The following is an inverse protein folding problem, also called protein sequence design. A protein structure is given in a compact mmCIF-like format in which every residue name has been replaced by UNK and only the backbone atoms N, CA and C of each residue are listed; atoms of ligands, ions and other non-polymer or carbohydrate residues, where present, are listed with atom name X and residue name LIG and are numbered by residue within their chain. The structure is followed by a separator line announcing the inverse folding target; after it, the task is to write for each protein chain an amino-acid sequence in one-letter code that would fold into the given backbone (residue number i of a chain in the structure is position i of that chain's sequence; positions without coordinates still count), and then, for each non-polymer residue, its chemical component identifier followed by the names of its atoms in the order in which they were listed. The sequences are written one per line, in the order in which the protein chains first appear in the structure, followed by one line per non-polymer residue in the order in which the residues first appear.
data_IF_949526702141
#
_entry.id   IF_949526702141
#
_cell.length_a   1.000
_cell.length_b   1.000
_cell.length_c   1.000
_cell.angle_alpha   90.00
_cell.angle_beta   90.00
_cell.angle_gamma   90.00
#
_symmetry.space_group_name_H-M   'P 1'
#
loop_
_entity.id
_entity.type
_entity.pdbx_description
1 polymer ?
#
# COMPACT_ATOMS: atom_id res chain seq x y z
N UNK A 1 15.89 12.24 -2.10
CA UNK A 1 14.81 10.94 -2.38
C UNK A 1 13.61 11.09 -2.08
N UNK A 2 12.93 10.97 -2.95
CA UNK A 2 11.22 11.68 -3.20
C UNK A 2 10.71 10.92 -1.92
N UNK A 3 10.01 11.75 -1.04
CA UNK A 3 9.35 10.98 0.39
C UNK A 3 7.82 10.47 -0.37
N UNK A 4 7.86 9.22 -0.70
CA UNK A 4 6.35 8.78 -0.40
C UNK A 4 5.42 9.31 0.71
N UNK A 5 4.64 10.07 0.13
CA UNK A 5 3.24 10.67 0.85
C UNK A 5 2.18 9.28 1.00
N UNK A 6 1.65 8.94 2.05
CA UNK A 6 0.63 7.85 1.80
C UNK A 6 -0.60 8.22 2.71
N UNK A 7 -1.26 8.62 2.06
CA UNK A 7 -3.15 8.98 2.34
C UNK A 7 -3.90 7.61 2.93
N UNK A 8 -3.58 7.70 3.88
CA UNK A 8 -4.63 6.67 5.07
C UNK A 8 -6.29 6.68 5.21
N UNK A 9 -6.82 5.91 4.53
CA UNK A 9 -8.37 5.80 4.70
C UNK A 9 -8.51 5.41 6.20
N UNK A 10 -10.05 6.20 6.80
CA UNK A 10 -10.01 5.69 8.06
C UNK A 10 -10.32 4.38 8.13
N UNK A 11 -10.79 3.40 6.92
CA UNK A 11 -10.97 2.10 6.68
C UNK A 11 -9.40 1.74 7.12
N UNK A 12 -8.75 1.74 6.28
CA UNK A 12 -7.41 0.93 6.20
C UNK A 12 -6.75 1.48 8.16
N UNK A 13 -6.90 2.66 8.58
CA UNK A 13 -5.88 2.93 9.86
C UNK A 13 -6.94 2.15 11.18
N UNK A 14 -7.99 1.74 10.68
CA UNK A 14 -8.79 0.54 11.68
C UNK A 14 -8.09 -0.99 11.50
N UNK A 15 -8.00 -1.15 10.29
CA UNK A 15 -7.41 -2.58 9.81
C UNK A 15 -5.73 -2.36 10.17
N UNK A 16 -5.16 -1.59 10.15
CA UNK A 16 -4.04 -1.08 10.63
C UNK A 16 -3.29 -1.54 11.67
N UNK A 17 -4.42 -1.50 12.76
CA UNK A 17 -4.55 -1.57 14.09
C UNK A 17 -4.72 -2.74 14.83
N UNK A 18 -5.95 -3.35 14.28
CA UNK A 18 -6.95 -5.20 14.31
C UNK A 18 -5.57 -5.80 13.57
N UNK A 19 -4.98 -5.57 12.65
CA UNK A 19 -4.06 -6.42 12.16
C UNK A 19 -2.53 -6.25 11.97
N UNK A 20 -2.10 -5.14 13.36
CA UNK A 20 -0.78 -5.08 13.57
C UNK A 20 0.18 -5.02 12.01
N UNK A 21 -0.41 -4.27 11.44
CA UNK A 21 0.13 -4.07 10.23
C UNK A 21 1.49 -2.54 10.65
N UNK A 22 2.39 -3.28 10.06
CA UNK A 22 3.75 -2.11 10.13
C UNK A 22 3.63 -1.02 8.65
N UNK A 23 3.74 0.01 8.97
CA UNK A 23 3.45 1.02 8.18
C UNK A 23 4.52 1.07 6.96
N UNK A 24 6.11 -0.04 7.61
CA UNK A 24 6.83 0.47 7.13
C UNK A 24 7.44 -0.26 5.98
N UNK A 25 6.69 -1.93 6.13
CA UNK A 25 5.98 -2.92 5.06
C UNK A 25 5.03 -2.33 4.25
N UNK A 26 4.44 -1.58 4.34
CA UNK A 26 3.39 -1.09 3.52
C UNK A 26 4.28 -0.06 2.55
N UNK A 27 5.27 0.62 3.44
CA UNK A 27 5.94 1.68 2.68
C UNK A 27 7.35 0.78 1.13
N UNK A 28 7.58 -0.18 2.00
CA UNK A 28 8.37 -1.08 1.37
C UNK A 28 7.97 -1.43 -0.15
N UNK A 29 6.50 -2.28 0.41
CA UNK A 29 5.58 -2.77 -0.91
C UNK A 29 5.13 -1.93 -1.98
N UNK A 30 4.97 -0.40 -1.66
CA UNK A 30 4.97 0.24 -2.44
C UNK A 30 5.99 0.38 -3.17
N UNK A 31 7.04 0.93 -2.87
CA UNK A 31 8.02 1.01 -3.55
C UNK A 31 8.89 0.47 -4.57
N UNK A 32 9.06 -1.10 -3.57
CA UNK A 32 9.96 -2.12 -4.40
C UNK A 32 9.06 -3.40 -4.01
N UNK A 33 7.93 -3.88 -4.85
CA UNK A 33 7.21 -4.71 -4.77
C UNK A 33 7.82 -6.13 -5.38
N UNK A 34 7.82 -7.42 -5.00
CA UNK A 34 7.96 -8.48 -5.84
C UNK A 34 7.04 -8.29 -6.61
N UNK A 35 5.83 -8.49 -6.54
CA UNK A 35 5.04 -8.42 -7.66
C UNK A 35 3.93 -7.35 -7.57
N UNK A 36 3.75 -6.53 -8.91
CA UNK A 36 3.10 -5.33 -9.00
C UNK A 36 1.72 -5.77 -9.87
N UNK A 37 0.24 -5.76 -9.37
CA UNK A 37 -0.93 -5.53 -10.61
C UNK A 37 -2.21 -4.75 -10.17
N UNK A 38 -2.18 -4.41 -11.73
CA UNK A 38 -3.22 -3.61 -11.64
C UNK A 38 -4.63 -4.68 -11.21
N UNK A 39 -5.64 -4.44 -10.62
CA UNK A 39 -6.85 -4.84 -10.42
C UNK A 39 -8.08 -3.72 -10.53
N UNK A 40 -9.37 -4.38 -10.12
CA UNK A 40 -10.24 -3.68 -10.81
C UNK A 40 -10.69 -1.78 -10.19
N UNK A 41 -11.54 -1.12 -11.07
CA UNK A 41 -11.29 -0.15 -10.55
C UNK A 41 -10.03 1.26 -10.35
N UNK A 42 -9.06 0.89 -11.21
CA UNK A 42 -7.94 1.46 -11.32
C UNK A 42 -6.90 1.65 -9.74
N UNK A 43 -7.17 0.61 -9.11
CA UNK A 43 -6.54 0.16 -8.25
C UNK A 43 -5.28 -0.46 -8.42
N UNK A 44 -4.13 -0.71 -7.46
CA UNK A 44 -2.65 -1.28 -7.63
C UNK A 44 -2.63 -2.32 -6.66
N UNK A 45 -2.85 -3.93 -6.62
CA UNK A 45 -2.09 -4.32 -5.77
C UNK A 45 -0.98 -4.80 -6.03
N UNK A 46 -0.14 -4.43 -4.38
CA UNK A 46 1.45 -5.03 -4.27
C UNK A 46 1.84 -6.01 -3.33
N UNK A 47 2.15 -6.90 -3.51
CA UNK A 47 2.99 -7.67 -2.64
C UNK A 47 4.48 -8.01 -2.60
N UNK A 48 4.92 -8.16 -0.92
CA UNK A 48 6.44 -8.10 -0.61
C UNK A 48 7.17 -9.02 0.20
N UNK A 49 7.38 -10.06 0.08
CA UNK A 49 7.95 -10.47 1.44
C UNK A 49 8.58 -9.86 2.28
N UNK A 50 8.17 -10.10 3.47
CA UNK A 50 8.92 -9.15 4.63
C UNK A 50 8.88 -10.53 5.42
N UNK A 51 10.49 -10.80 5.94
CA UNK A 51 11.06 -12.25 6.60
C UNK A 51 10.26 -13.48 5.91
N UNK A 52 9.19 -13.79 7.01
CA UNK A 52 8.74 -15.13 6.36
C UNK A 52 7.20 -14.76 6.34
N UNK A 53 6.75 -13.56 6.48
CA UNK A 53 5.34 -13.16 6.11
C UNK A 53 5.39 -12.62 4.39
N UNK A 54 4.09 -12.23 3.90
CA UNK A 54 3.92 -11.75 2.57
C UNK A 54 2.93 -10.67 2.98
N UNK A 55 3.17 -9.54 2.97
CA UNK A 55 2.80 -7.91 2.89
C UNK A 55 1.93 -7.47 1.47
N UNK A 56 0.65 -7.94 1.64
CA UNK A 56 -0.37 -7.77 -0.03
C UNK A 56 -0.59 -5.68 0.67
N UNK A 57 -0.87 -5.37 -0.32
CA UNK A 57 -1.43 -3.66 -0.06
C UNK A 57 -2.41 -3.38 -1.58
N UNK A 58 -2.86 -2.81 -1.37
CA UNK A 58 -3.99 -2.53 -2.26
C UNK A 58 -4.40 -0.65 -2.39
N UNK A 59 -3.91 -0.40 -2.93
CA UNK A 59 -3.54 1.11 -3.13
C UNK A 59 -4.32 1.69 -4.46
N UNK A 60 -4.65 3.29 -4.43
CA UNK A 60 -4.81 3.55 -5.81
C UNK A 60 -3.70 5.03 -5.60
N UNK A 61 -3.73 5.66 -7.19
CA UNK A 61 -3.14 7.39 -7.10
C UNK A 61 -4.13 7.69 -7.63
N UNK A 62 -4.05 9.19 -6.86
CA UNK A 62 -4.89 10.19 -6.74
C UNK A 62 -4.70 10.76 -8.69
N UNK A 63 -5.28 10.66 -9.92
CA UNK A 63 -4.59 10.72 -11.23
C UNK A 63 -5.70 12.38 -11.21
N UNK A 64 -6.04 12.76 -10.48
CA UNK A 64 -5.74 14.31 -10.44
C UNK A 64 -4.31 15.19 -10.16
N UNK A 65 -3.96 14.46 -9.50
CA UNK A 65 -2.51 14.93 -8.87
C UNK A 65 -0.95 13.71 -8.93
N UNK A 66 -1.27 13.74 -11.00
CA UNK A 66 -0.01 12.34 -11.05
C UNK A 66 1.38 12.56 -10.89
N UNK A 67 1.65 13.96 -10.11
CA UNK A 67 2.41 14.97 -10.33
C UNK A 67 3.34 14.88 -8.28
N UNK A 68 1.93 14.56 -7.62
CA UNK A 68 2.23 13.94 -6.34
C UNK A 68 2.84 12.71 -6.15
N UNK A 69 3.53 11.75 -5.43
CA UNK A 69 3.74 10.65 -5.07
C UNK A 69 3.27 10.55 -3.40
N UNK A 70 1.81 10.53 -4.32
CA UNK A 70 0.55 10.29 -2.96
C UNK A 70 0.05 9.05 -3.37
N UNK A 71 -0.25 8.22 -2.05
CA UNK A 71 -0.79 6.97 -2.70
C UNK A 71 -1.70 6.83 -1.21
N UNK A 72 -3.00 6.43 -2.01
CA UNK A 72 -4.48 6.18 -1.45
C UNK A 72 -4.47 5.08 -0.55
N UNK A 73 -4.20 4.17 0.57
CA UNK A 73 -4.26 2.95 1.22
C UNK A 73 -5.96 2.69 1.39
N UNK A 74 -6.03 1.76 0.41
CA UNK A 74 -7.53 1.03 0.41
C UNK A 74 -7.00 -0.20 1.72
N UNK A 75 -6.52 -0.87 1.62
CA UNK A 75 -6.60 -1.92 2.51
C UNK A 75 -4.55 -2.31 2.86
N UNK A 76 -4.38 -3.09 3.37
CA UNK A 76 -3.48 -4.04 3.49
C UNK A 76 -3.97 -5.52 4.69
N UNK A 77 -2.72 -6.71 4.45
CA UNK A 77 -2.95 -7.53 5.01
C UNK A 77 -1.61 -8.53 5.33
N UNK A 78 -1.02 -9.48 5.74
CA UNK A 78 -0.13 -10.26 5.66
C UNK A 78 -1.01 -11.60 5.37
N UNK A 79 -0.18 -12.56 4.57
CA UNK A 79 -0.23 -13.92 4.35
C UNK A 79 0.63 -14.52 5.11
#
# INVERSE_FOLDING_TARGET
MSKVKLRLTNHFQVRMQERNIQIEHVKKAIRDPDLKEAVFEGRTRVRKKIGSKTIVVVYWKDGFRDKSNEYIISTAYYL
#
